data_IF_600327433567
#
_entry.id   IF_600327433567
#
_cell.length_a   1.000
_cell.length_b   1.000
_cell.length_c   1.000
_cell.angle_alpha   90.00
_cell.angle_beta   90.00
_cell.angle_gamma   90.00
#
_symmetry.space_group_name_H-M   'P 1'
#
loop_
_entity.id
_entity.type
_entity.pdbx_description
1 polymer ?
#
# COMPACT_ATOMS: atom_id res chain seq x y z
N UNK A 1 3.83 -7.10 -10.81
CA UNK A 1 2.78 -5.71 -10.57
C UNK A 1 3.95 -4.76 -11.11
N UNK A 2 3.65 -3.89 -12.34
CA UNK A 2 4.81 -2.74 -13.04
C UNK A 2 4.15 -1.45 -11.81
N UNK A 3 5.25 -0.47 -11.74
CA UNK A 3 5.22 1.15 -11.66
C UNK A 3 4.17 1.84 -11.93
N UNK A 4 3.44 1.98 -11.31
CA UNK A 4 2.53 3.00 -12.43
C UNK A 4 1.99 4.45 -11.67
N UNK A 5 1.75 5.19 -12.71
CA UNK A 5 1.06 6.73 -11.70
C UNK A 5 -0.13 6.56 -11.54
N UNK A 6 -0.46 5.64 -11.44
CA UNK A 6 -1.75 5.68 -10.74
C UNK A 6 -2.58 4.29 -10.17
N UNK A 7 -2.35 4.13 -9.00
CA UNK A 7 -2.68 2.55 -8.40
C UNK A 7 -3.95 2.28 -8.12
N UNK A 8 -4.66 1.00 -8.16
CA UNK A 8 -5.91 0.41 -7.67
C UNK A 8 -6.35 -0.40 -7.34
N UNK A 9 -6.27 -1.24 -6.20
CA UNK A 9 -6.37 -2.57 -6.04
C UNK A 9 -7.56 -3.08 -6.36
N UNK A 10 -7.91 -4.64 -7.07
CA UNK A 10 -8.23 -4.98 -7.55
C UNK A 10 -9.87 -4.80 -6.52
N UNK A 11 -10.44 -4.57 -7.00
CA UNK A 11 -11.88 -4.47 -6.15
C UNK A 11 -12.27 -3.39 -5.07
N UNK A 12 -11.02 -2.16 -5.34
CA UNK A 12 -11.28 -0.93 -4.70
C UNK A 12 -12.20 -0.53 -5.42
N UNK A 13 -12.38 0.93 -5.29
CA UNK A 13 -13.64 2.13 -5.23
C UNK A 13 -12.29 2.82 -5.64
N UNK A 14 -11.05 3.22 -4.94
CA UNK A 14 -10.49 4.34 -4.76
C UNK A 14 -9.35 3.75 -5.59
N UNK A 15 -8.64 4.95 -6.14
CA UNK A 15 -7.61 5.22 -6.66
C UNK A 15 -6.73 6.29 -6.64
N UNK A 16 -5.34 5.53 -6.37
CA UNK A 16 -3.89 6.46 -5.64
C UNK A 16 -3.35 7.11 -6.62
N UNK A 17 -2.73 8.03 -6.28
CA UNK A 17 -1.19 8.35 -6.88
C UNK A 17 -0.45 8.92 -5.64
N UNK A 18 0.85 8.62 -6.08
CA UNK A 18 1.83 9.73 -5.22
C UNK A 18 1.38 11.02 -5.06
N UNK A 19 1.43 12.07 -4.07
CA UNK A 19 1.07 13.34 -3.51
C UNK A 19 2.59 14.02 -4.59
N UNK A 20 2.07 15.08 -5.74
CA UNK A 20 2.99 15.55 -6.24
C UNK A 20 4.61 16.39 -5.34
N UNK A 21 4.23 16.41 -4.63
CA UNK A 21 4.78 17.36 -3.23
C UNK A 21 5.66 16.40 -2.81
N UNK A 22 5.25 15.39 -2.26
CA UNK A 22 6.11 14.31 -1.66
C UNK A 22 7.66 14.50 -1.79
N UNK A 23 8.25 14.55 -0.46
CA UNK A 23 9.27 14.19 -0.53
C UNK A 23 10.33 12.83 -0.29
N UNK A 24 11.32 12.53 -0.04
CA UNK A 24 12.24 11.70 0.02
C UNK A 24 12.08 11.64 2.03
N UNK A 25 12.23 12.49 2.74
CA UNK A 25 11.88 12.70 4.24
C UNK A 25 10.52 12.47 4.55
N UNK A 26 9.27 12.66 3.85
CA UNK A 26 8.31 12.14 3.88
C UNK A 26 7.49 10.95 4.09
N UNK A 27 8.64 10.06 3.10
CA UNK A 27 8.37 8.66 2.94
C UNK A 27 8.89 8.42 4.41
N UNK A 28 10.05 8.74 4.81
CA UNK A 28 10.13 8.05 5.99
C UNK A 28 9.61 8.53 7.37
N UNK A 29 9.44 9.53 7.40
CA UNK A 29 8.36 9.78 8.64
C UNK A 29 7.16 9.36 8.84
N UNK A 30 6.75 8.41 7.55
CA UNK A 30 5.95 8.11 7.14
C UNK A 30 6.02 6.29 7.60
N UNK A 31 7.11 5.57 7.72
CA UNK A 31 7.62 4.38 7.70
C UNK A 31 8.10 3.85 6.43
N UNK A 32 8.28 4.45 5.02
CA UNK A 32 9.09 3.90 4.52
C UNK A 32 10.78 3.68 4.48
N UNK A 33 11.10 2.37 4.21
CA UNK A 33 12.37 2.31 4.07
C UNK A 33 13.35 2.23 2.89
N UNK A 34 14.19 2.94 2.83
CA UNK A 34 15.03 3.56 1.35
C UNK A 34 15.31 2.07 1.07
N UNK A 35 15.67 1.85 0.11
CA UNK A 35 16.22 0.42 -0.35
C UNK A 35 17.40 0.76 -1.08
N UNK A 36 18.44 -0.15 -1.41
CA UNK A 36 19.89 -0.35 -1.92
C UNK A 36 19.75 0.39 -2.95
N UNK A 37 18.80 0.01 -4.10
CA UNK A 37 18.05 0.48 -5.46
C UNK A 37 17.53 1.67 -5.46
N UNK A 38 17.89 2.46 -4.25
CA UNK A 38 17.10 3.90 -4.19
C UNK A 38 15.33 4.02 -3.88
N UNK A 39 14.73 2.63 -4.72
CA UNK A 39 12.93 3.06 -3.83
C UNK A 39 13.03 2.91 -2.89
N UNK A 40 11.68 3.17 -2.39
CA UNK A 40 11.03 3.74 -0.60
C UNK A 40 9.88 2.28 -0.71
N UNK A 41 10.50 1.29 0.34
CA UNK A 41 9.37 0.56 0.63
C UNK A 41 8.78 0.77 1.81
N UNK A 42 7.77 0.63 2.32
CA UNK A 42 6.50 0.00 3.18
C UNK A 42 5.90 -1.48 2.96
N UNK A 43 6.29 -2.21 4.56
CA UNK A 43 5.47 -3.13 4.32
C UNK A 43 4.57 -3.51 5.66
N UNK A 44 3.10 -3.69 5.80
CA UNK A 44 2.66 -3.79 6.68
C UNK A 44 2.14 -5.12 7.15
N UNK A 45 1.94 -6.22 7.71
CA UNK A 45 0.43 -6.52 7.92
C UNK A 45 -0.78 -5.79 8.34
N UNK A 46 -2.21 -6.75 7.38
CA UNK A 46 -3.13 -6.42 7.59
C UNK A 46 -4.21 -7.37 8.31
N UNK A 47 -4.02 -8.13 8.87
CA UNK A 47 -4.75 -9.20 9.87
C UNK A 47 -4.19 -9.98 10.39
N UNK A 48 -3.98 -10.06 11.66
CA UNK A 48 -3.53 -10.19 13.14
C UNK A 48 -4.19 -11.47 13.60
N UNK A 49 -5.36 -11.67 13.29
CA UNK A 49 -5.98 -12.43 13.76
C UNK A 49 -5.81 -14.02 13.91
N UNK A 50 -5.47 -14.52 15.54
CA UNK A 50 -4.81 -15.81 15.68
C UNK A 50 -5.69 -16.98 14.91
N UNK A 51 -7.13 -17.05 14.24
CA UNK A 51 -7.83 -17.60 13.69
C UNK A 51 -7.27 -17.81 12.35
N UNK A 52 -6.71 -17.19 11.75
CA UNK A 52 -6.12 -16.88 10.22
C UNK A 52 -4.88 -17.12 10.20
N UNK A 53 -4.54 -18.44 10.12
CA UNK A 53 -3.19 -19.10 9.89
C UNK A 53 -2.10 -18.41 8.85
N UNK A 54 -2.76 -17.97 8.02
CA UNK A 54 -2.43 -16.76 6.75
C UNK A 54 -2.76 -15.57 7.26
N UNK A 55 -1.50 -14.34 7.94
CA UNK A 55 -0.88 -13.59 7.82
C UNK A 55 -1.64 -12.67 6.27
N UNK A 56 -2.21 -11.62 6.17
CA UNK A 56 -2.43 -10.82 4.33
C UNK A 56 -1.42 -9.90 5.32
N UNK A 57 -0.35 -9.05 3.92
CA UNK A 57 0.58 -8.17 4.21
C UNK A 57 0.05 -6.59 3.03
N UNK A 58 -0.42 -6.01 3.00
CA UNK A 58 0.59 -4.74 2.02
C UNK A 58 1.64 -4.16 1.93
N UNK A 59 1.80 -4.49 0.83
CA UNK A 59 3.56 -4.01 0.24
C UNK A 59 3.68 -2.55 -0.80
N UNK A 60 3.75 -1.37 -0.10
CA UNK A 60 3.91 -0.06 -1.49
C UNK A 60 5.24 -0.11 -1.43
N UNK A 61 5.80 0.17 -2.94
CA UNK A 61 7.07 0.67 -2.80
C UNK A 61 6.74 1.54 -3.97
N UNK A 62 7.61 3.08 -3.47
CA UNK A 62 7.76 4.14 -4.29
C UNK A 62 8.84 4.14 -5.37
N UNK A 63 8.50 4.57 -6.56
CA UNK A 63 10.29 4.61 -7.31
C UNK A 63 10.75 6.00 -6.70
N UNK A 64 12.50 5.20 -7.03
CA UNK A 64 13.56 6.29 -6.49
C UNK A 64 13.49 7.44 -7.36
N UNK A 65 12.45 8.21 -8.28
CA UNK A 65 12.43 9.16 -9.06
C UNK A 65 11.11 9.84 -8.33
N UNK A 66 10.06 9.40 -7.12
CA UNK A 66 9.09 9.76 -6.72
C UNK A 66 7.76 9.94 -7.60
N UNK A 67 7.87 9.32 -9.23
CA UNK A 67 7.04 9.32 -9.63
C UNK A 67 5.83 8.58 -9.72
N UNK A 68 6.49 6.97 -9.58
CA UNK A 68 5.60 6.09 -9.75
C UNK A 68 5.35 5.39 -8.25
N UNK A 69 4.34 4.72 -8.14
CA UNK A 69 4.09 3.48 -7.31
C UNK A 69 3.83 2.54 -7.52
N UNK A 70 3.84 0.98 -6.74
CA UNK A 70 3.43 0.10 -6.86
C UNK A 70 2.59 -0.72 -5.39
N UNK A 71 1.57 -1.03 -5.67
CA UNK A 71 0.57 -1.24 -4.13
C UNK A 71 0.17 -3.43 -4.36
N UNK A 72 0.40 -3.80 -3.52
CA UNK A 72 -0.09 -5.22 -3.36
C UNK A 72 -0.04 -5.70 -2.13
N UNK A 73 -1.06 -6.59 -1.92
CA UNK A 73 -1.12 -7.23 -0.72
C UNK A 73 -0.92 -8.70 -1.24
N UNK A 74 -0.27 -9.49 -0.15
CA UNK A 74 -0.20 -10.52 -0.44
C UNK A 74 -0.14 -11.47 0.90
N UNK A 75 -0.12 -12.71 0.66
CA UNK A 75 0.25 -13.97 1.73
C UNK A 75 1.52 -13.40 2.71
N UNK A 76 1.31 -13.89 3.93
CA UNK A 76 2.41 -13.30 4.89
C UNK A 76 4.17 -13.66 4.36
N UNK A 77 4.10 -14.47 3.64
CA UNK A 77 5.44 -15.31 2.91
C UNK A 77 5.71 -14.54 1.83
N UNK A 78 4.42 -13.54 1.25
CA UNK A 78 4.84 -12.11 -0.01
C UNK A 78 4.81 -12.52 -0.95
N UNK A 79 4.51 -13.91 -1.23
CA UNK A 79 4.61 -15.06 -2.50
C UNK A 79 3.25 -15.29 -3.35
N UNK A 80 1.85 -15.36 -2.52
CA UNK A 80 1.30 -14.69 -3.60
C UNK A 80 0.03 -13.71 -2.89
N UNK A 81 -0.56 -13.20 -4.18
CA UNK A 81 -1.11 -12.04 -4.38
C UNK A 81 -2.29 -12.43 -3.90
N UNK A 82 -3.08 -11.60 -2.78
CA UNK A 82 -4.28 -11.39 -2.13
C UNK A 82 -5.39 -10.65 -2.96
N UNK A 83 -6.70 -11.31 -2.83
CA UNK A 83 -7.75 -10.01 -3.39
C UNK A 83 -8.67 -9.35 -2.17
N UNK A 84 -8.03 -8.39 -1.41
CA UNK A 84 -8.89 -8.18 0.20
C UNK A 84 -10.04 -7.37 -0.18
N UNK A 85 -10.54 -7.15 -1.70
CA UNK A 85 -11.76 -6.55 -1.74
C UNK A 85 -13.01 -7.89 -1.78
N UNK A 86 -12.50 -8.83 -2.52
CA UNK A 86 -13.10 -9.55 -3.08
C UNK A 86 -13.81 -10.44 -2.33
N UNK A 87 -13.50 -10.79 -1.06
CA UNK A 87 -14.46 -11.64 0.14
C UNK A 87 -15.22 -10.75 1.67
N UNK A 88 -16.07 -11.15 2.13
CA UNK A 88 -16.89 -10.54 3.29
C UNK A 88 -15.52 -11.00 4.64
N UNK A 89 -15.07 -12.30 4.14
CA UNK A 89 -13.88 -12.88 5.25
C UNK A 89 -12.81 -11.72 5.15
N UNK A 90 -12.78 -10.83 4.71
CA UNK A 90 -11.52 -10.32 4.86
C UNK A 90 -11.77 -8.76 4.84
N UNK A 91 -12.91 -8.43 5.72
CA UNK A 91 -13.69 -7.51 6.17
C UNK A 91 -12.28 -6.58 7.31
N UNK A 92 -11.48 -7.49 7.99
CA UNK A 92 -10.75 -6.71 8.85
C UNK A 92 -9.61 -6.53 8.11
N UNK A 93 -9.11 -7.22 7.27
CA UNK A 93 -7.94 -6.47 6.21
C UNK A 93 -8.45 -5.74 5.21
N UNK A 94 -9.45 -5.15 5.05
CA UNK A 94 -9.67 -4.61 3.61
C UNK A 94 -9.80 -3.20 4.90
N UNK A 95 -10.24 -2.92 6.11
CA UNK A 95 -10.49 -1.83 7.36
C UNK A 95 -9.16 -1.46 7.33
N UNK A 96 -8.30 -2.15 7.94
CA UNK A 96 -6.61 -1.91 7.90
C UNK A 96 -6.04 -1.46 6.97
N UNK A 97 -6.10 -2.08 5.79
CA UNK A 97 -5.74 -1.51 4.34
C UNK A 97 -6.14 -0.14 4.14
N UNK A 98 -8.04 -0.25 4.45
CA UNK A 98 -8.24 1.64 4.42
C UNK A 98 -7.60 2.54 5.07
N UNK A 99 -7.29 2.28 6.48
CA UNK A 99 -6.68 3.04 7.35
C UNK A 99 -5.45 3.32 6.78
N UNK A 100 -4.69 2.64 6.78
CA UNK A 100 -3.33 2.69 6.24
C UNK A 100 -3.24 3.64 4.94
N UNK A 101 -4.06 3.28 3.84
CA UNK A 101 -4.04 4.08 2.94
C UNK A 101 -4.59 5.56 3.09
N UNK A 102 -5.54 5.46 4.08
CA UNK A 102 -6.18 7.14 4.49
C UNK A 102 -5.25 8.06 5.10
N UNK A 103 -4.39 7.18 6.09
CA UNK A 103 -3.31 7.69 6.58
C UNK A 103 -2.08 8.57 5.81
N UNK A 104 -1.69 7.46 4.99
CA UNK A 104 -1.11 7.93 3.98
C UNK A 104 -1.31 9.37 2.72
N UNK A 105 -2.55 9.71 3.01
CA UNK A 105 -3.32 10.56 2.05
C UNK A 105 -3.19 11.88 3.26
N UNK A 106 -3.50 11.67 4.13
CA UNK A 106 -3.49 12.65 5.41
C UNK A 106 -2.21 13.00 5.80
N UNK A 107 -1.32 12.39 5.75
CA UNK A 107 0.35 12.91 5.47
C UNK A 107 0.85 13.27 4.48
N UNK A 108 0.07 13.16 3.17
CA UNK A 108 0.68 14.04 2.37
C UNK A 108 1.63 13.09 1.01
N UNK A 109 1.47 11.78 1.48
CA UNK A 109 2.40 10.81 0.55
C UNK A 109 1.93 10.19 -0.43
N UNK A 110 0.28 10.03 -0.62
CA UNK A 110 -0.80 9.79 -1.51
C UNK A 110 -1.50 11.15 -1.66
N UNK A 111 -2.16 10.78 -2.86
CA UNK A 111 -3.36 11.73 -3.15
C UNK A 111 -4.55 10.78 -3.52
N UNK A 112 -5.93 10.51 -3.73
CA UNK A 112 -6.89 10.30 -4.13
C UNK A 112 -7.40 11.32 -5.46
N UNK A 113 -7.30 10.05 -6.27
CA UNK A 113 -7.89 10.68 -7.82
C UNK A 113 -9.25 10.92 -7.62
N UNK A 114 -9.93 11.88 -7.41
CA UNK A 114 -11.02 12.75 -7.36
C UNK A 114 -11.78 12.78 -8.97
N UNK A 115 -12.62 12.27 -9.47
CA UNK A 115 -12.93 12.78 -10.82
C UNK A 115 -13.64 14.42 -10.81
#
# INVERSE_FOLDING_TARGET
MAFEKNVSLKGSRKTFHLNEQVKRYTLRDNGFEETKNGNFQMVRDLDNSVLHKQGIKVKIVVAADLKTLKVSTTTSNGLQTVEVYGKETMSAAKEQLEYILDSLVENGVLAEVSE
#
